data_IF_919598445945
#
_entry.id   IF_919598445945
#
_cell.length_a   1.000
_cell.length_b   1.000
_cell.length_c   1.000
_cell.angle_alpha   90.00
_cell.angle_beta   90.00
_cell.angle_gamma   90.00
#
_symmetry.space_group_name_H-M   'P 1'
#
loop_
_entity.id
_entity.type
_entity.pdbx_description
1 polymer ?
#
# COMPACT_ATOMS: atom_id res chain seq x y z
N UNK A 1 2.56 15.30 -24.57
CA UNK A 1 2.26 14.43 -24.03
C UNK A 1 3.66 14.30 -22.71
N UNK A 2 3.27 14.78 -21.90
CA UNK A 2 4.00 15.55 -20.56
C UNK A 2 4.28 14.17 -19.82
N UNK A 3 5.40 13.70 -20.31
CA UNK A 3 6.31 12.40 -20.02
C UNK A 3 6.81 13.30 -18.20
N UNK A 4 5.88 12.67 -17.74
CA UNK A 4 6.14 12.63 -16.04
C UNK A 4 7.50 11.74 -15.60
N UNK A 5 8.67 12.44 -15.95
CA UNK A 5 9.79 12.36 -15.37
C UNK A 5 9.91 12.91 -14.38
N UNK A 6 9.66 12.31 -13.16
CA UNK A 6 10.00 12.15 -11.81
C UNK A 6 10.96 11.59 -11.16
N UNK A 7 11.81 12.11 -10.56
CA UNK A 7 13.08 11.96 -9.78
C UNK A 7 12.56 11.19 -8.76
N UNK A 8 13.11 9.75 -8.34
CA UNK A 8 13.01 9.72 -7.31
C UNK A 8 13.45 10.15 -5.79
N UNK A 9 12.60 9.97 -4.88
CA UNK A 9 12.86 10.41 -3.76
C UNK A 9 14.06 10.08 -2.70
N UNK A 10 15.06 10.72 -2.56
CA UNK A 10 16.18 11.31 -2.12
C UNK A 10 16.41 10.23 -0.87
N UNK A 11 15.41 9.01 -0.72
CA UNK A 11 15.23 8.68 0.50
C UNK A 11 15.36 6.96 0.36
N UNK A 12 15.75 6.37 -0.97
CA UNK A 12 16.00 5.33 -1.20
C UNK A 12 14.40 4.31 -1.39
N UNK A 13 13.86 5.03 -1.17
CA UNK A 13 12.44 3.83 -1.35
C UNK A 13 11.44 4.06 -2.80
N UNK A 14 11.06 3.23 -3.66
CA UNK A 14 10.61 3.56 -4.71
C UNK A 14 9.44 2.77 -4.97
N UNK A 15 7.90 3.47 -5.30
CA UNK A 15 7.39 2.34 -5.96
C UNK A 15 7.35 1.67 -7.04
N UNK A 16 7.81 0.45 -7.52
CA UNK A 16 7.77 -0.72 -8.40
C UNK A 16 6.68 -1.25 -8.45
N UNK A 17 6.18 -1.49 -10.00
CA UNK A 17 5.27 -2.38 -10.65
C UNK A 17 5.43 -3.45 -10.32
N UNK A 18 4.34 -4.49 -9.27
CA UNK A 18 4.22 -5.28 -8.56
C UNK A 18 3.53 -6.35 -9.77
N UNK A 19 4.44 -6.43 -11.32
CA UNK A 19 3.55 -7.48 -12.52
C UNK A 19 3.32 -8.92 -11.83
N UNK A 20 4.17 -9.20 -10.89
CA UNK A 20 3.77 -10.97 -9.94
C UNK A 20 2.85 -11.19 -9.24
N UNK A 21 2.71 -9.36 -8.34
CA UNK A 21 1.45 -9.73 -7.19
C UNK A 21 0.26 -9.00 -7.76
N UNK A 22 -0.67 -9.73 -7.38
CA UNK A 22 -1.99 -9.16 -7.75
C UNK A 22 -2.25 -8.29 -6.25
N UNK A 23 -1.94 -7.02 -6.70
CA UNK A 23 -2.27 -6.18 -5.29
C UNK A 23 -3.70 -5.53 -5.48
N UNK A 24 -4.66 -5.82 -6.61
CA UNK A 24 -5.69 -5.58 -6.66
C UNK A 24 -6.83 -6.45 -6.32
N UNK A 25 -6.05 -7.81 -6.08
CA UNK A 25 -6.89 -8.80 -5.40
C UNK A 25 -7.03 -8.68 -3.73
N UNK A 26 -5.43 -8.32 -3.29
CA UNK A 26 -5.54 -8.13 -1.70
C UNK A 26 -6.31 -6.67 -1.33
N UNK A 27 -5.96 -5.89 -2.45
CA UNK A 27 -7.31 -4.00 -1.84
C UNK A 27 -8.57 -4.85 -2.35
N UNK A 28 -9.26 -5.64 -2.44
CA UNK A 28 -10.51 -6.29 -3.05
C UNK A 28 -10.91 -6.27 -1.42
N UNK A 29 -10.24 -7.47 -1.25
CA UNK A 29 -9.98 -8.14 -0.02
C UNK A 29 -10.63 -7.37 1.52
N UNK A 30 -9.33 -6.75 1.43
CA UNK A 30 -9.20 -5.75 2.29
C UNK A 30 -10.48 -4.85 2.15
N UNK A 31 -10.49 -4.00 1.12
CA UNK A 31 -12.30 -3.05 0.39
C UNK A 31 -13.43 -4.18 1.12
N UNK A 32 -13.70 -5.48 1.30
CA UNK A 32 -14.98 -6.17 1.96
C UNK A 32 -14.97 -6.37 3.29
N UNK A 33 -13.44 -5.56 3.94
CA UNK A 33 -13.84 -5.67 5.53
C UNK A 33 -14.53 -4.38 5.83
N UNK A 34 -15.54 -4.65 6.67
CA UNK A 34 -16.48 -3.12 6.82
C UNK A 34 -16.21 -2.35 7.77
N UNK A 35 -15.18 -2.68 8.46
CA UNK A 35 -13.98 -1.88 9.25
C UNK A 35 -12.78 -0.93 8.57
N UNK A 36 -13.22 -1.11 6.76
CA UNK A 36 -12.41 -0.52 6.37
C UNK A 36 -12.74 0.48 5.28
N UNK A 37 -12.27 1.75 5.12
CA UNK A 37 -13.10 2.95 4.78
C UNK A 37 -12.74 2.76 3.11
N UNK A 38 -11.04 3.14 3.15
CA UNK A 38 -10.46 2.77 1.71
C UNK A 38 -9.39 2.19 1.89
N UNK A 39 -9.09 1.42 1.16
CA UNK A 39 -6.96 0.45 0.83
C UNK A 39 -6.88 1.13 -0.37
N UNK A 40 -5.37 1.33 -0.65
CA UNK A 40 -4.27 1.01 -1.36
C UNK A 40 -3.03 -0.06 -0.86
N UNK A 41 -2.62 -0.37 -2.07
CA UNK A 41 -1.65 -1.84 -1.60
C UNK A 41 -0.71 -1.24 -2.72
N UNK A 42 0.71 -0.97 -2.38
CA UNK A 42 1.52 -0.41 -3.25
C UNK A 42 2.86 -1.25 -2.91
N UNK A 43 3.90 -1.86 -3.86
CA UNK A 43 5.00 -2.35 -3.57
C UNK A 43 6.07 -1.71 -3.72
N UNK A 44 6.90 -1.30 -2.99
CA UNK A 44 8.13 -0.05 -2.45
C UNK A 44 9.01 -1.37 -3.03
N UNK A 45 10.16 -0.77 -3.25
CA UNK A 45 11.63 -1.72 -3.96
C UNK A 45 12.95 -0.51 -2.99
N UNK A 46 13.24 -1.28 -2.01
CA UNK A 46 14.83 0.01 -1.82
C UNK A 46 15.79 -0.44 -2.73
N UNK A 47 16.62 0.82 -2.99
CA UNK A 47 17.13 1.50 -3.94
C UNK A 47 18.71 0.66 -3.54
N UNK A 48 19.21 0.37 -2.09
CA UNK A 48 20.19 -0.50 -1.67
C UNK A 48 20.15 -2.01 -2.08
N UNK A 49 18.70 -2.14 -1.43
CA UNK A 49 18.25 -3.36 -1.59
C UNK A 49 17.06 -3.83 -2.17
N UNK A 50 17.13 -4.38 -3.22
CA UNK A 50 16.24 -4.99 -4.59
C UNK A 50 15.69 -5.38 -4.36
N UNK A 51 15.65 -5.68 -2.97
CA UNK A 51 14.38 -6.32 -2.00
C UNK A 51 12.81 -5.62 -2.34
N UNK A 52 11.65 -6.38 -2.53
CA UNK A 52 10.32 -5.55 -2.72
C UNK A 52 9.50 -5.68 -1.59
N UNK A 53 9.27 -4.69 -0.95
CA UNK A 53 8.14 -4.76 0.04
C UNK A 53 6.77 -4.41 -0.88
N UNK A 54 5.88 -5.58 0.36
CA UNK A 54 4.55 -4.84 -0.22
C UNK A 54 3.99 -4.12 0.58
N UNK A 55 3.55 -3.05 1.02
CA UNK A 55 3.00 -2.04 1.75
C UNK A 55 1.12 -1.85 1.62
N UNK A 56 0.32 -2.02 2.59
CA UNK A 56 -1.08 -2.28 2.33
C UNK A 56 -0.98 -0.32 3.28
N UNK A 57 -1.45 -0.03 2.51
CA UNK A 57 -2.63 1.87 3.32
C UNK A 57 -4.03 1.46 3.60
N UNK A 58 -4.26 1.45 4.92
CA UNK A 58 -5.40 1.01 5.57
C UNK A 58 -6.06 3.04 6.08
N UNK A 59 -7.00 3.21 5.46
CA UNK A 59 -8.34 4.02 5.69
C UNK A 59 -9.27 2.70 7.08
N UNK A 60 -8.46 3.18 8.06
CA UNK A 60 -9.90 2.62 9.01
C UNK A 60 -11.20 3.33 8.66
N UNK A 61 -12.66 2.36 9.05
CA UNK A 61 -13.81 3.37 9.23
C UNK A 61 -14.03 4.06 10.90
N UNK A 62 -13.14 2.57 11.47
CA UNK A 62 -13.81 3.07 12.72
C UNK A 62 -12.40 2.84 13.58
N UNK A 63 -12.32 3.65 15.04
CA UNK A 63 -10.73 3.13 15.57
C UNK A 63 -10.96 2.43 16.00
N UNK A 64 -9.98 1.41 16.30
CA UNK A 64 -9.69 0.03 16.62
C UNK A 64 -9.07 -0.90 16.00
N UNK A 65 -9.41 -0.73 14.73
CA UNK A 65 -8.30 -1.72 13.32
C UNK A 65 -6.79 -1.77 14.01
N UNK A 66 -6.27 -2.70 14.13
CA UNK A 66 -5.07 -3.43 13.95
C UNK A 66 -4.31 -4.01 12.74
N UNK A 67 -2.99 -3.57 12.76
CA UNK A 67 -2.31 -4.58 11.97
C UNK A 67 -2.56 -6.43 12.36
N UNK A 68 -2.59 -6.69 13.22
CA UNK A 68 -2.92 -8.00 13.54
C UNK A 68 -4.22 -8.91 12.74
N UNK A 69 -5.17 -8.25 12.87
CA UNK A 69 -6.73 -8.44 12.44
C UNK A 69 -6.59 -8.14 11.25
N UNK A 70 -5.76 -7.03 10.66
CA UNK A 70 -5.75 -7.19 8.83
C UNK A 70 -4.64 -8.40 8.19
N UNK A 71 -3.81 -8.82 8.65
CA UNK A 71 -2.96 -10.13 8.86
C UNK A 71 -4.11 -11.40 8.62
N UNK A 72 -4.80 -11.15 9.68
CA UNK A 72 -5.83 -12.54 10.25
C UNK A 72 -6.67 -12.85 9.18
N UNK A 73 -7.31 -11.38 8.94
CA UNK A 73 -8.01 -10.86 7.77
C UNK A 73 -7.88 -11.57 6.76
N UNK A 74 -6.84 -11.60 5.94
CA UNK A 74 -6.16 -12.21 4.72
C UNK A 74 -5.88 -13.19 4.71
N UNK A 75 -5.10 -13.87 5.99
CA UNK A 75 -5.07 -15.28 6.03
C UNK A 75 -5.99 -16.09 6.04
N UNK A 76 -7.68 -15.61 6.92
CA UNK A 76 -8.43 -16.47 7.04
C UNK A 76 -9.12 -16.25 5.69
N UNK A 77 -8.83 -15.45 4.72
CA UNK A 77 -9.60 -15.34 3.56
C UNK A 77 -9.11 -16.65 2.65
N UNK A 78 -8.17 -16.86 2.97
CA UNK A 78 -7.34 -17.82 1.71
C UNK A 78 -7.33 -17.65 0.87
N UNK A 79 -7.56 -16.92 -0.11
CA UNK A 79 -7.70 -16.20 -1.65
C UNK A 79 -6.28 -15.72 -1.91
N UNK A 80 -5.04 -15.57 -0.86
CA UNK A 80 -3.88 -15.39 -1.13
C UNK A 80 -2.87 -15.62 -0.87
N UNK A 81 -1.69 -15.80 -1.53
CA UNK A 81 -0.17 -16.24 -1.53
C UNK A 81 0.28 -15.89 -0.07
N UNK A 82 1.17 -16.27 0.78
CA UNK A 82 1.76 -15.98 1.56
C UNK A 82 2.81 -14.76 1.41
N UNK A 83 3.58 -15.13 -0.14
CA UNK A 83 4.24 -14.08 -0.88
C UNK A 83 3.47 -12.93 -1.45
N UNK A 84 1.82 -12.87 -1.11
CA UNK A 84 1.32 -11.50 -2.04
C UNK A 84 0.77 -10.54 -0.42
N UNK A 85 1.33 -11.36 0.49
CA UNK A 85 0.59 -10.56 1.98
C UNK A 85 1.40 -9.42 1.87
N UNK A 86 0.95 -8.35 2.62
CA UNK A 86 2.04 -7.06 2.58
C UNK A 86 2.73 -7.33 3.92
N UNK A 87 4.23 -6.62 3.85
CA UNK A 87 4.74 -7.26 4.67
C UNK A 87 4.76 -6.09 6.28
N UNK A 88 4.02 -5.20 5.39
CA UNK A 88 3.50 -3.74 6.27
C UNK A 88 2.37 -3.21 6.24
N UNK A 89 1.60 -3.26 7.23
CA UNK A 89 0.29 -2.18 6.85
C UNK A 89 0.35 -1.11 7.72
N UNK A 90 0.39 0.02 6.94
CA UNK A 90 -0.12 1.38 7.72
C UNK A 90 -1.62 1.71 7.43
N UNK A 91 -1.99 2.11 8.49
CA UNK A 91 -3.04 3.19 8.84
C UNK A 91 -2.72 4.24 8.28
N UNK A 92 -3.63 5.10 7.58
CA UNK A 92 -3.68 6.34 6.97
C UNK A 92 -5.11 7.04 7.26
N UNK A 93 -4.83 8.65 7.62
CA UNK A 93 -6.76 8.89 7.72
C UNK A 93 -7.21 9.12 6.06
N UNK A 94 -6.47 8.87 5.39
CA UNK A 94 -7.23 9.12 3.71
C UNK A 94 -6.04 8.42 3.11
N UNK A 95 -6.05 8.36 1.63
CA UNK A 95 -5.54 8.18 0.31
C UNK A 95 -5.60 9.33 -0.35
N UNK A 96 -4.51 9.86 -0.51
CA UNK A 96 -4.33 10.70 -1.22
C UNK A 96 -4.47 10.60 -2.64
N UNK A 97 -5.78 11.31 -3.12
CA UNK A 97 -6.04 11.19 -4.93
C UNK A 97 -5.96 12.12 -5.56
N UNK A 98 -5.24 12.21 -6.72
CA UNK A 98 -5.64 13.23 -7.50
C UNK A 98 -6.61 14.03 -7.86
N UNK A 99 -6.62 15.41 -8.53
CA UNK A 99 -7.96 15.57 -8.60
C UNK A 99 -9.34 14.98 -9.71
N UNK A 100 -8.42 13.96 -10.59
CA UNK A 100 -8.66 13.04 -11.51
C UNK A 100 -8.83 12.04 -11.45
N UNK A 101 -9.27 11.85 -9.55
CA UNK A 101 -9.21 10.31 -9.04
C UNK A 101 -8.79 9.01 -8.75
N UNK A 102 -7.06 9.75 -9.40
CA UNK A 102 -5.89 8.80 -9.42
C UNK A 102 -5.15 8.91 -8.62
N UNK A 103 -4.93 7.31 -7.64
CA UNK A 103 -3.94 7.61 -6.42
C UNK A 103 -2.63 8.25 -6.42
N UNK A 104 -2.34 8.61 -5.70
CA UNK A 104 -0.92 9.29 -5.78
C UNK A 104 -0.06 8.24 -5.36
N UNK A 105 0.45 7.03 -5.53
CA UNK A 105 1.27 6.31 -4.45
C UNK A 105 2.66 7.18 -3.94
N UNK A 106 3.49 8.16 -4.81
CA UNK A 106 4.29 9.17 -4.11
C UNK A 106 3.88 9.94 -3.17
N UNK A 107 2.96 10.18 -3.05
CA UNK A 107 2.35 11.13 -1.78
C UNK A 107 1.82 9.93 -0.46
N UNK A 108 1.57 9.18 -0.32
CA UNK A 108 1.75 7.64 0.37
C UNK A 108 2.84 7.34 1.07
N UNK A 109 3.68 7.55 0.14
CA UNK A 109 5.09 7.26 0.02
C UNK A 109 5.83 8.09 1.01
N UNK A 110 5.57 9.82 0.43
CA UNK A 110 6.34 10.50 1.43
C UNK A 110 5.77 11.19 2.89
N UNK A 111 4.50 10.68 3.11
CA UNK A 111 4.60 10.69 4.29
C UNK A 111 4.55 9.50 5.32
N UNK A 112 4.92 8.41 4.84
CA UNK A 112 5.53 7.51 5.67
C UNK A 112 7.05 7.24 5.15
N UNK A 113 7.75 8.22 4.32
CA UNK A 113 9.45 8.84 4.49
C UNK A 113 9.48 9.66 6.34
N UNK A 114 9.49 9.12 7.48
CA UNK A 114 10.16 9.90 8.07
C UNK A 114 11.33 10.52 7.83
N UNK A 115 11.38 11.89 7.82
CA UNK A 115 12.66 12.82 7.38
C UNK A 115 13.26 12.91 9.06
N UNK A 116 14.39 11.54 9.43
CA UNK A 116 15.01 12.61 10.47
C UNK A 116 16.26 13.11 10.39
#
# INVERSE_FOLDING_TARGET
MVQNKFSPPDSGITPVAASRFNLRQVENILYEHTGVDEVAVLCIADDESENKNIVAFIVPREPGMTEEAIFKYLEQSGLLQTEQLPGEVKFVSRIPKSPSGKVLKMKLLEGCVRRN
#
